data_IF_353811034008
#
_entry.id   IF_353811034008
#
_cell.length_a   1.000
_cell.length_b   1.000
_cell.length_c   1.000
_cell.angle_alpha   90.00
_cell.angle_beta   90.00
_cell.angle_gamma   90.00
#
_symmetry.space_group_name_H-M   'P 1'
#
loop_
_entity.id
_entity.type
_entity.pdbx_description
1 polymer ?
#
# COMPACT_ATOMS: atom_id res chain seq x y z
N UNK A 1 -29.89 -5.74 21.69
CA UNK A 1 -28.61 -5.96 21.26
C UNK A 1 -28.50 -5.78 19.53
N UNK A 2 -28.00 -4.79 19.65
CA UNK A 2 -27.50 -4.32 18.22
C UNK A 2 -25.86 -3.88 18.21
N UNK A 3 -25.44 -4.88 16.91
CA UNK A 3 -24.09 -5.26 17.10
C UNK A 3 -23.04 -4.14 16.40
N UNK A 4 -21.91 -3.07 16.63
CA UNK A 4 -21.33 -2.26 16.31
C UNK A 4 -20.63 -2.63 15.20
N UNK A 5 -21.23 -2.14 13.85
CA UNK A 5 -20.61 -1.88 12.39
C UNK A 5 -19.16 -1.93 12.42
N UNK A 6 -18.32 -2.59 13.08
CA UNK A 6 -16.81 -2.09 12.94
C UNK A 6 -16.12 -1.83 11.76
N UNK A 7 -16.61 -0.55 11.25
CA UNK A 7 -15.65 0.40 10.03
C UNK A 7 -14.75 0.90 11.03
N UNK A 8 -13.74 0.69 12.35
CA UNK A 8 -13.06 0.71 12.93
C UNK A 8 -11.85 -0.29 12.46
N UNK A 9 -11.99 -1.28 12.30
CA UNK A 9 -10.66 -2.54 12.14
C UNK A 9 -9.54 -2.29 10.95
N UNK A 10 -9.41 -1.00 10.19
CA UNK A 10 -8.76 -0.94 9.86
C UNK A 10 -7.69 0.00 9.55
N UNK A 11 -8.10 1.46 10.59
CA UNK A 11 -7.48 2.61 10.85
C UNK A 11 -6.33 2.42 12.22
N UNK A 12 -5.27 2.93 11.51
CA UNK A 12 -3.62 2.63 12.30
C UNK A 12 -3.32 1.07 11.76
N UNK A 13 -3.84 0.38 11.31
CA UNK A 13 -3.36 -1.08 10.31
C UNK A 13 -1.68 -0.91 9.79
N UNK A 14 -1.03 -0.98 11.28
CA UNK A 14 0.46 -1.06 11.00
C UNK A 14 1.22 -2.04 11.71
N UNK A 15 2.14 -2.55 12.25
CA UNK A 15 2.98 -3.21 12.94
C UNK A 15 4.60 -3.30 12.65
N UNK A 16 5.03 -3.40 13.76
CA UNK A 16 6.45 -3.38 14.02
C UNK A 16 6.81 -5.22 14.03
N UNK A 17 7.92 -5.89 13.08
CA UNK A 17 8.70 -7.12 13.69
C UNK A 17 10.02 -7.21 13.53
N UNK A 18 10.35 -7.12 15.06
CA UNK A 18 11.80 -7.15 15.40
C UNK A 18 12.27 -8.69 14.99
N UNK A 19 13.67 -8.80 14.20
CA UNK A 19 14.16 -9.67 13.88
C UNK A 19 15.06 -10.47 15.22
N UNK A 20 15.04 -12.22 15.39
CA UNK A 20 15.55 -12.72 16.51
C UNK A 20 17.58 -12.33 15.77
N UNK A 21 17.94 -12.12 15.24
CA UNK A 21 19.17 -11.37 14.97
C UNK A 21 19.22 -10.09 13.74
N UNK A 22 20.42 -9.59 13.84
CA UNK A 22 20.10 -8.19 12.66
C UNK A 22 20.46 -8.90 11.69
N UNK A 23 20.36 -8.16 10.49
CA UNK A 23 20.65 -8.36 9.07
C UNK A 23 21.21 -7.99 8.51
N UNK A 24 22.74 -8.80 7.85
CA UNK A 24 23.68 -8.00 6.93
C UNK A 24 23.54 -7.36 5.63
N UNK A 25 23.56 -5.57 5.42
CA UNK A 25 22.88 -5.51 4.64
C UNK A 25 23.63 -5.40 3.10
N UNK A 26 23.90 -5.51 2.23
CA UNK A 26 24.46 -5.77 0.76
C UNK A 26 23.39 -5.11 -0.38
N UNK A 27 23.96 -5.35 -1.62
CA UNK A 27 23.62 -4.89 -2.83
C UNK A 27 21.91 -4.80 -3.15
N UNK A 28 21.65 -6.42 -2.26
CA UNK A 28 20.12 -6.67 -2.77
C UNK A 28 19.53 -6.55 -1.59
N UNK A 29 20.17 -6.44 0.01
CA UNK A 29 19.17 -6.26 1.24
C UNK A 29 19.08 -4.56 1.60
N UNK A 30 18.55 -3.72 1.99
CA UNK A 30 18.47 -2.67 1.99
C UNK A 30 17.64 -1.58 2.48
N UNK A 31 17.69 -1.27 3.59
CA UNK A 31 16.51 -0.06 4.16
C UNK A 31 15.67 0.55 3.63
N UNK A 32 14.50 0.94 3.78
CA UNK A 32 13.72 1.88 3.40
C UNK A 32 13.71 2.54 3.91
N UNK A 33 13.51 4.47 3.50
CA UNK A 33 13.49 5.74 4.38
C UNK A 33 11.95 5.78 4.88
N UNK A 34 11.65 6.20 5.82
CA UNK A 34 10.82 6.33 6.60
C UNK A 34 10.16 8.11 6.14
N UNK A 35 9.18 8.83 5.77
CA UNK A 35 8.41 9.49 5.25
C UNK A 35 8.47 10.53 6.58
N UNK A 36 9.50 12.08 5.90
CA UNK A 36 9.31 12.87 7.39
C UNK A 36 8.22 13.53 8.10
N UNK A 37 8.35 13.69 9.35
CA UNK A 37 6.97 13.93 10.09
C UNK A 37 6.33 15.24 9.21
N UNK A 38 4.98 14.84 9.05
CA UNK A 38 4.26 15.80 8.21
C UNK A 38 3.80 16.05 6.77
N UNK A 39 4.67 14.97 6.38
CA UNK A 39 5.13 14.80 4.68
C UNK A 39 3.24 14.35 4.89
N UNK A 40 3.59 15.03 3.15
CA UNK A 40 2.20 15.14 2.58
C UNK A 40 2.13 14.52 0.99
N UNK A 41 1.55 13.69 0.47
CA UNK A 41 1.81 12.81 -0.51
C UNK A 41 0.82 13.61 -1.52
N UNK A 42 0.96 14.19 -2.40
CA UNK A 42 0.18 15.30 -3.67
C UNK A 42 -0.70 14.18 -4.33
N UNK A 43 -1.80 14.67 -4.55
CA UNK A 43 -2.72 13.61 -5.56
C UNK A 43 -1.98 13.93 -6.76
N UNK A 44 -2.18 12.50 -7.98
CA UNK A 44 -1.29 12.92 -8.89
C UNK A 44 0.16 12.20 -8.83
N UNK A 45 0.56 11.82 -7.56
CA UNK A 45 2.09 11.72 -7.44
C UNK A 45 2.13 10.17 -7.82
N UNK A 46 3.25 10.00 -9.00
CA UNK A 46 3.10 8.42 -9.06
C UNK A 46 3.84 8.30 -7.88
N UNK A 47 3.13 6.68 -7.52
CA UNK A 47 4.08 5.69 -6.87
C UNK A 47 3.76 4.21 -7.27
N UNK A 48 5.26 2.68 -6.49
CA UNK A 48 4.99 2.37 -6.69
C UNK A 48 4.37 1.03 -5.89
N UNK A 49 3.96 -0.48 -6.52
CA UNK A 49 3.25 -0.91 -4.80
C UNK A 49 4.00 -1.96 -5.56
N UNK A 50 4.59 -2.97 -4.91
CA UNK A 50 5.57 -4.39 -4.97
C UNK A 50 5.10 -5.48 -4.22
N UNK A 51 4.95 -6.35 -4.97
CA UNK A 51 5.07 -7.70 -4.00
C UNK A 51 5.06 -9.20 -5.11
N UNK A 52 4.57 -10.09 -4.26
CA UNK A 52 4.37 -11.29 -4.72
C UNK A 52 2.89 -11.67 -4.75
N UNK A 53 2.10 -11.08 -4.75
CA UNK A 53 0.65 -10.86 -4.90
C UNK A 53 -0.45 -12.02 -6.22
N UNK A 54 -1.38 -12.05 -5.95
CA UNK A 54 -2.18 -12.38 -7.50
C UNK A 54 -2.10 -11.70 -8.41
N UNK A 55 -1.71 -11.63 -9.85
CA UNK A 55 -1.72 -11.06 -10.46
C UNK A 55 -3.47 -11.14 -11.01
N UNK A 56 -4.03 -11.77 -11.68
CA UNK A 56 -5.40 -11.57 -11.56
C UNK A 56 -6.08 -12.25 -10.48
N UNK A 57 -7.81 -12.15 -10.73
CA UNK A 57 -8.78 -13.23 -10.14
C UNK A 57 -8.27 -14.64 -10.24
N UNK A 58 -7.38 -15.46 -11.01
CA UNK A 58 -7.71 -16.63 -11.28
C UNK A 58 -5.94 -17.16 -11.61
N UNK A 59 -4.97 -16.33 -11.16
CA UNK A 59 -3.73 -16.01 -11.19
C UNK A 59 -3.05 -16.07 -10.08
N UNK A 60 -2.27 -17.06 -9.47
CA UNK A 60 -1.64 -17.14 -8.28
C UNK A 60 -0.16 -16.51 -8.22
N UNK A 61 0.48 -16.45 -7.27
CA UNK A 61 2.05 -15.81 -7.00
C UNK A 61 2.81 -15.87 -8.47
N UNK A 62 2.91 -15.23 -9.17
CA UNK A 62 4.63 -15.35 -9.76
C UNK A 62 5.98 -14.87 -9.26
N UNK A 63 6.53 -15.50 -9.58
CA UNK A 63 8.17 -15.68 -9.49
C UNK A 63 8.30 -14.74 -11.13
N UNK A 64 8.88 -13.49 -11.18
CA UNK A 64 9.48 -12.89 -10.12
C UNK A 64 8.64 -12.07 -9.47
N UNK A 65 9.15 -11.22 -8.55
CA UNK A 65 8.81 -10.03 -7.75
C UNK A 65 7.87 -8.91 -8.87
N UNK A 66 6.94 -8.69 -8.35
CA UNK A 66 6.08 -7.83 -9.31
C UNK A 66 5.79 -6.46 -8.95
N UNK A 67 6.02 -5.48 -9.90
CA UNK A 67 5.88 -3.62 -9.27
C UNK A 67 4.65 -3.18 -10.54
N UNK A 68 4.02 -2.16 -10.14
CA UNK A 68 2.84 -1.64 -10.81
C UNK A 68 2.94 -0.19 -10.43
N UNK A 69 2.92 0.77 -11.18
CA UNK A 69 2.74 2.27 -11.17
C UNK A 69 0.93 2.78 -10.85
N UNK A 70 1.07 3.48 -9.73
CA UNK A 70 -0.43 3.81 -9.68
C UNK A 70 -0.38 5.73 -9.34
N UNK A 71 -1.36 6.00 -9.22
CA UNK A 71 -1.00 7.66 -8.84
C UNK A 71 -1.52 8.13 -7.68
N UNK A 72 -1.11 8.77 -6.53
CA UNK A 72 -1.41 9.51 -5.57
C UNK A 72 -3.30 9.39 -5.66
N UNK A 73 -4.12 9.02 -4.92
CA UNK A 73 -5.78 9.90 -5.07
C UNK A 73 -6.25 10.59 -3.64
N UNK A 74 -6.69 12.02 -3.60
CA UNK A 74 -6.93 12.25 -2.55
C UNK A 74 -7.61 11.92 -1.57
N UNK A 75 -7.94 12.23 -0.48
CA UNK A 75 -8.77 11.09 0.71
C UNK A 75 -10.22 11.99 0.40
N UNK A 76 -10.51 13.41 -0.12
CA UNK A 76 -11.91 13.12 -0.43
C UNK A 76 -12.68 12.60 -1.86
N UNK A 77 -11.49 12.64 -2.53
CA UNK A 77 -12.33 11.55 -3.64
C UNK A 77 -12.19 10.21 -3.41
N UNK A 78 -11.01 9.84 -2.52
CA UNK A 78 -11.38 8.51 -1.87
C UNK A 78 -12.64 8.25 -1.35
N UNK A 79 -12.65 8.86 -0.17
CA UNK A 79 -13.98 9.04 0.73
C UNK A 79 -15.19 8.71 -0.32
N UNK A 80 -15.35 9.68 -1.55
CA UNK A 80 -16.53 9.58 -2.20
C UNK A 80 -16.66 8.28 -2.75
N UNK A 81 -15.50 7.91 -3.04
CA UNK A 81 -15.60 6.50 -3.89
C UNK A 81 -15.52 4.90 -3.00
N UNK A 82 -15.43 5.04 -1.96
CA UNK A 82 -15.80 4.36 -0.95
C UNK A 82 -16.93 4.65 0.13
N UNK A 83 -18.05 5.44 -0.35
CA UNK A 83 -19.01 5.91 0.37
C UNK A 83 -20.14 5.04 0.42
N UNK A 84 -20.20 3.97 -0.86
CA UNK A 84 -21.01 2.97 -0.88
C UNK A 84 -20.80 1.78 -0.29
N UNK A 85 -19.48 1.53 -0.48
CA UNK A 85 -19.29 0.37 0.13
C UNK A 85 -19.29 0.55 1.54
N UNK A 86 -19.57 1.75 2.42
CA UNK A 86 -19.47 1.93 3.95
C UNK A 86 -18.47 1.64 4.69
N UNK A 87 -16.82 1.86 3.60
CA UNK A 87 -16.00 1.90 4.19
C UNK A 87 -15.03 3.60 4.59
N UNK A 88 -15.49 3.34 6.09
CA UNK A 88 -14.47 5.09 6.33
C UNK A 88 -13.17 5.47 5.96
N UNK A 89 -12.93 5.80 5.22
CA UNK A 89 -11.32 6.61 4.92
C UNK A 89 -10.73 7.54 5.70
N UNK A 90 -10.24 7.43 6.49
CA UNK A 90 -9.32 8.42 7.38
C UNK A 90 -8.45 9.27 7.20
N UNK A 91 -7.93 9.90 8.00
CA UNK A 91 -6.67 11.22 7.54
C UNK A 91 -5.30 10.40 7.61
N UNK A 92 -5.54 8.70 8.76
CA UNK A 92 -4.40 8.52 9.03
C UNK A 92 -3.82 7.15 7.57
N UNK A 93 -5.07 7.29 6.58
CA UNK A 93 -4.95 6.22 5.16
C UNK A 93 -4.14 7.07 4.36
N UNK A 94 -3.46 6.56 2.95
CA UNK A 94 -3.59 7.02 1.46
C UNK A 94 -3.91 6.45 0.43
N UNK A 95 -4.71 6.40 -0.29
CA UNK A 95 -5.25 5.94 -1.60
C UNK A 95 -4.52 5.91 -2.53
N UNK A 96 -4.22 4.89 -3.38
CA UNK A 96 -3.82 5.33 -4.53
C UNK A 96 -4.58 4.46 -5.76
N UNK A 97 -4.65 4.30 -7.36
CA UNK A 97 -5.27 3.71 -8.24
C UNK A 97 -5.51 4.49 -9.01
N UNK A 98 -6.35 3.70 -9.95
CA UNK A 98 -6.93 4.68 -10.90
C UNK A 98 -7.90 4.82 -11.04
N UNK A 99 -9.46 5.59 -11.30
CA UNK A 99 -10.31 5.71 -11.40
C UNK A 99 -11.24 4.62 -12.12
N UNK A 100 -10.79 4.04 -13.06
CA UNK A 100 -10.91 3.08 -14.24
C UNK A 100 -10.58 1.92 -13.93
N UNK A 101 -10.01 1.63 -12.58
CA UNK A 101 -9.26 0.47 -12.26
C UNK A 101 -7.93 -0.35 -13.21
N UNK A 102 -7.49 -1.42 -12.83
CA UNK A 102 -6.68 -2.08 -13.73
C UNK A 102 -5.50 -2.27 -13.46
N UNK A 103 -5.23 -1.39 -12.41
CA UNK A 103 -4.04 -1.20 -11.44
C UNK A 103 -4.22 -1.28 -9.81
N UNK A 104 -4.03 -2.31 -9.24
CA UNK A 104 -4.26 -2.03 -8.05
C UNK A 104 -3.30 -3.41 -7.29
N UNK A 105 -3.04 -3.09 -6.24
CA UNK A 105 -2.70 -4.38 -5.26
C UNK A 105 -3.62 -5.13 -5.03
N UNK A 106 -3.34 -6.46 -4.88
CA UNK A 106 -4.08 -8.00 -5.22
C UNK A 106 -4.01 -8.28 -3.62
N UNK A 107 -5.03 -9.06 -2.72
CA UNK A 107 -5.05 -10.19 -2.01
C UNK A 107 -3.45 -11.29 -2.01
N UNK A 108 -3.35 -11.24 -1.04
CA UNK A 108 -2.16 -11.68 -0.91
C UNK A 108 -2.65 -12.57 0.11
N UNK A 109 -2.45 -14.27 0.36
CA UNK A 109 -2.69 -15.47 1.33
C UNK A 109 -1.71 -14.67 2.61
N UNK A 110 -0.89 -14.71 1.84
CA UNK A 110 0.42 -14.32 3.05
C UNK A 110 1.56 -13.93 2.70
N UNK A 111 1.57 -12.32 2.25
CA UNK A 111 2.41 -11.56 2.03
C UNK A 111 2.11 -10.09 1.86
N UNK A 112 3.59 -9.55 2.63
CA UNK A 112 4.07 -7.74 3.01
C UNK A 112 3.68 -6.88 1.38
N UNK A 113 2.97 -5.93 1.38
CA UNK A 113 3.20 -4.90 0.43
C UNK A 113 3.99 -3.47 0.50
N UNK A 114 4.56 -3.62 -0.07
CA UNK A 114 5.46 -2.17 -0.10
C UNK A 114 5.15 -0.90 -0.93
N UNK A 115 4.33 0.27 -0.61
CA UNK A 115 4.26 1.10 -0.97
C UNK A 115 5.52 1.75 -0.92
N UNK A 116 5.68 2.70 -1.97
CA UNK A 116 7.10 3.85 -2.17
C UNK A 116 7.05 4.64 -3.03
N UNK A 117 7.46 5.75 -2.69
CA UNK A 117 8.00 6.69 -3.83
C UNK A 117 9.28 6.24 -4.31
N UNK A 118 9.50 5.78 -5.77
CA UNK A 118 10.68 5.28 -6.42
C UNK A 118 11.76 6.82 -6.34
N UNK A 119 12.33 6.84 -5.32
CA UNK A 119 13.58 8.18 -5.22
C UNK A 119 15.09 7.07 -6.47
N UNK A 120 14.89 7.10 -7.40
CA UNK A 120 16.11 6.76 -8.03
C UNK A 120 17.16 7.27 -7.95
N UNK A 121 17.59 6.86 -6.87
CA UNK A 121 19.03 7.34 -6.84
C UNK A 121 20.17 6.50 -7.56
N UNK A 122 19.96 7.67 -8.76
CA UNK A 122 21.15 7.67 -9.53
C UNK A 122 22.49 7.97 -9.14
N UNK A 123 23.97 7.18 -8.39
CA UNK A 123 24.47 7.80 -8.37
C UNK A 123 25.28 8.34 -6.76
#
# INVERSE_FOLDING_TARGET
TQGSTHASLLDNDIALLRLSSTVDFTNFIRPVCLAAAGSVFRAGTTCWVTGWGTISRSEFCREPLQEVDVPVVSNSQCRKAYERANVKITSNMICAGLPEGGKDSCKVSQSYHLIHHKRLNHG
#
